data_IF_432507051238
#
_entry.id   IF_432507051238
#
_cell.length_a   1.000
_cell.length_b   1.000
_cell.length_c   1.000
_cell.angle_alpha   90.00
_cell.angle_beta   90.00
_cell.angle_gamma   90.00
#
_symmetry.space_group_name_H-M   'P 1'
#
loop_
_entity.id
_entity.type
_entity.pdbx_description
1 polymer ?
#
# COMPACT_ATOMS: atom_id res chain seq x y z
N UNK A 1 -11.82 -7.72 -86.63
CA UNK A 1 -10.87 -6.10 -86.26
C UNK A 1 -11.26 -5.54 -84.72
N UNK A 2 -10.19 -5.61 -84.34
CA UNK A 2 -9.79 -4.25 -83.39
C UNK A 2 -9.80 -4.81 -82.13
N UNK A 3 -9.03 -5.15 -81.55
CA UNK A 3 -8.69 -4.97 -80.11
C UNK A 3 -8.72 -3.96 -79.21
N UNK A 4 -9.05 -3.73 -77.95
CA UNK A 4 -8.51 -2.21 -77.22
C UNK A 4 -8.84 -3.44 -75.82
N UNK A 5 -7.32 -3.39 -75.14
CA UNK A 5 -6.99 -3.19 -74.08
C UNK A 5 -7.17 -2.10 -73.18
N UNK A 6 -7.74 -2.53 -72.21
CA UNK A 6 -7.84 -1.56 -71.26
C UNK A 6 -7.00 -2.54 -69.62
N UNK A 7 -5.92 -2.79 -69.22
CA UNK A 7 -5.62 -2.87 -67.96
C UNK A 7 -5.40 -1.72 -66.90
N UNK A 8 -4.96 -1.88 -65.95
CA UNK A 8 -3.76 -1.03 -64.71
C UNK A 8 -5.06 0.09 -64.07
N UNK A 9 -6.53 -0.44 -63.87
CA UNK A 9 -6.55 0.61 -62.62
C UNK A 9 -6.74 0.17 -61.21
N UNK A 10 -6.35 -1.35 -60.95
CA UNK A 10 -7.14 -2.48 -59.94
C UNK A 10 -5.50 -2.39 -58.78
N UNK A 11 -4.31 -2.17 -59.25
CA UNK A 11 -3.04 -2.16 -58.44
C UNK A 11 -2.89 -0.98 -57.82
N UNK A 12 -3.79 -0.14 -57.25
CA UNK A 12 -3.21 1.39 -56.33
C UNK A 12 -4.13 1.17 -55.17
N UNK A 13 -5.31 0.60 -55.08
CA UNK A 13 -5.82 0.25 -53.98
C UNK A 13 -5.39 -0.75 -52.78
N UNK A 14 -4.29 -1.19 -53.04
CA UNK A 14 -3.44 -2.54 -52.01
C UNK A 14 -2.88 -2.45 -51.39
N UNK A 15 -2.29 -1.04 -51.48
CA UNK A 15 -0.72 -0.52 -50.97
C UNK A 15 -0.82 0.37 -49.50
N UNK A 16 -1.97 0.85 -49.36
CA UNK A 16 -2.90 1.64 -48.24
C UNK A 16 -3.25 1.27 -46.88
N UNK A 17 -3.21 -0.49 -46.94
CA UNK A 17 -3.81 -1.19 -45.28
C UNK A 17 -2.61 -1.84 -44.50
N UNK A 18 -1.16 -1.53 -45.22
CA UNK A 18 -0.45 -2.01 -43.94
C UNK A 18 0.24 -0.77 -43.44
N UNK A 19 -0.37 0.12 -42.84
CA UNK A 19 0.17 0.70 -41.60
C UNK A 19 0.25 -0.24 -40.19
N UNK A 20 1.35 -0.04 -39.80
CA UNK A 20 1.68 -1.27 -38.66
C UNK A 20 1.42 -0.10 -37.32
N UNK A 21 -0.29 -0.40 -37.28
CA UNK A 21 -0.17 0.59 -35.48
C UNK A 21 1.22 0.14 -34.61
N UNK A 22 1.33 1.63 -34.45
CA UNK A 22 2.81 1.28 -33.18
C UNK A 22 1.57 1.48 -32.36
N UNK A 23 1.35 0.28 -31.87
CA UNK A 23 1.22 0.31 -30.45
C UNK A 23 2.08 1.29 -29.56
N UNK A 24 2.23 1.84 -28.98
CA UNK A 24 2.48 2.90 -28.22
C UNK A 24 1.92 1.84 -26.83
N UNK A 25 2.70 1.13 -26.67
CA UNK A 25 3.15 0.58 -25.11
C UNK A 25 2.77 1.80 -24.13
N UNK A 26 1.93 2.23 -23.41
CA UNK A 26 1.87 2.65 -22.40
C UNK A 26 3.04 2.54 -20.83
N UNK A 27 3.95 2.60 -21.14
CA UNK A 27 4.87 2.00 -19.61
C UNK A 27 3.57 2.71 -18.85
N UNK A 28 3.01 1.72 -18.40
CA UNK A 28 3.11 1.97 -16.80
C UNK A 28 3.72 2.20 -15.59
N UNK A 29 3.88 3.25 -15.63
CA UNK A 29 4.77 4.00 -13.99
C UNK A 29 4.99 2.87 -13.28
N UNK A 30 5.66 1.84 -13.44
CA UNK A 30 5.70 0.49 -12.85
C UNK A 30 6.69 1.49 -11.44
N UNK A 31 5.65 1.83 -10.60
CA UNK A 31 5.61 2.38 -9.10
C UNK A 31 7.39 1.85 -8.80
N UNK A 32 8.73 2.85 -8.98
CA UNK A 32 10.10 2.38 -8.48
C UNK A 32 9.72 1.38 -6.71
N UNK A 33 9.33 0.67 -7.14
CA UNK A 33 9.65 -0.22 -5.68
C UNK A 33 11.15 -0.69 -5.49
N UNK A 34 11.52 -0.15 -5.69
CA UNK A 34 13.00 -0.76 -5.55
C UNK A 34 13.98 0.28 -4.29
N UNK A 35 13.13 1.32 -4.00
CA UNK A 35 13.79 2.52 -3.21
C UNK A 35 12.89 2.25 -2.25
N UNK A 36 11.82 1.87 -2.52
CA UNK A 36 11.03 1.78 -1.38
C UNK A 36 11.41 1.01 0.08
N UNK A 37 12.05 1.99 0.83
CA UNK A 37 12.60 1.83 2.12
C UNK A 37 11.57 1.32 3.51
N UNK A 38 11.53 -0.31 3.83
CA UNK A 38 10.81 -0.84 5.23
C UNK A 38 11.77 -0.51 6.46
N UNK A 39 11.25 0.72 7.30
CA UNK A 39 11.93 0.50 8.27
C UNK A 39 11.08 0.02 10.15
N UNK A 40 10.11 -0.69 9.61
CA UNK A 40 9.63 -1.40 10.40
C UNK A 40 10.17 -2.95 10.85
N UNK A 41 11.43 -3.22 10.36
CA UNK A 41 12.12 -4.32 10.26
C UNK A 41 13.35 -3.76 11.15
N UNK A 42 13.04 -3.26 11.94
CA UNK A 42 14.44 -2.55 12.44
C UNK A 42 15.96 -1.94 11.84
N UNK A 43 15.67 -2.65 10.63
CA UNK A 43 17.12 -2.29 9.89
C UNK A 43 16.24 -2.02 8.76
N UNK A 44 16.87 -0.91 7.73
CA UNK A 44 16.31 -0.76 6.62
C UNK A 44 16.28 -1.49 5.42
N UNK A 45 15.41 -1.86 4.87
CA UNK A 45 15.43 -3.30 3.61
C UNK A 45 14.59 -2.66 3.04
N UNK A 46 14.63 -3.06 1.72
CA UNK A 46 13.82 -2.62 0.45
C UNK A 46 12.46 -3.73 0.74
N UNK A 47 11.56 -3.34 0.41
CA UNK A 47 10.16 -3.63 0.52
C UNK A 47 9.96 -5.10 -0.01
N UNK A 48 11.14 -5.39 -1.61
CA UNK A 48 11.06 -6.74 -1.72
C UNK A 48 11.99 -8.09 -1.29
N UNK A 49 13.03 -7.12 -0.59
CA UNK A 49 13.56 -7.75 0.53
C UNK A 49 13.21 -8.25 1.88
N UNK A 50 11.92 -7.70 1.73
CA UNK A 50 11.23 -8.06 3.59
C UNK A 50 10.98 -9.56 3.09
N UNK A 51 11.15 -10.63 3.77
CA UNK A 51 10.27 -12.05 3.62
C UNK A 51 9.23 -12.11 4.26
N UNK A 52 8.58 -10.85 4.04
CA UNK A 52 6.75 -10.62 4.62
C UNK A 52 6.36 -9.93 3.57
N UNK A 53 4.82 -9.82 4.09
CA UNK A 53 3.90 -9.05 3.34
C UNK A 53 3.71 -7.30 3.75
N UNK A 54 4.56 -6.55 2.78
CA UNK A 54 4.47 -5.59 3.50
C UNK A 54 3.32 -4.55 2.68
N UNK A 55 3.22 -3.55 3.29
CA UNK A 55 2.19 -2.38 2.37
C UNK A 55 2.67 -1.11 2.92
N UNK A 56 2.96 -0.04 2.13
CA UNK A 56 3.85 1.19 2.80
C UNK A 56 2.09 2.37 1.64
N UNK A 57 2.16 3.01 2.57
CA UNK A 57 1.21 3.78 2.83
C UNK A 57 1.96 5.38 2.33
N UNK A 58 2.44 5.83 1.43
CA UNK A 58 2.75 6.94 1.16
C UNK A 58 2.01 8.28 1.60
N UNK A 59 2.48 9.21 1.41
CA UNK A 59 1.66 10.46 1.48
C UNK A 59 1.07 10.95 0.28
N UNK A 60 1.14 10.80 -1.09
CA UNK A 60 0.26 11.16 -1.52
C UNK A 60 -0.69 9.78 -1.41
N UNK A 61 -0.53 8.86 -1.21
CA UNK A 61 -2.11 7.90 -1.11
C UNK A 61 -2.36 8.99 0.39
N UNK A 62 -2.01 9.07 1.64
CA UNK A 62 -2.69 9.54 2.91
C UNK A 62 -3.54 10.95 2.26
N UNK A 63 -3.17 12.03 1.33
CA UNK A 63 -3.47 13.04 0.50
C UNK A 63 -4.91 12.94 0.04
N UNK A 64 -4.15 11.47 -1.42
CA UNK A 64 -5.64 10.91 -1.94
C UNK A 64 -6.56 10.22 -1.30
N UNK A 65 -6.65 9.98 0.06
CA UNK A 65 -7.62 9.39 1.08
C UNK A 65 -8.76 10.47 2.00
N UNK A 66 -9.76 10.33 1.87
CA UNK A 66 -11.09 10.51 2.28
C UNK A 66 -11.23 10.75 3.73
N UNK A 67 -10.29 9.73 4.05
CA UNK A 67 -9.96 9.18 5.57
C UNK A 67 -9.79 10.50 6.43
N UNK A 68 -10.69 10.67 7.61
CA UNK A 68 -10.15 11.62 8.45
C UNK A 68 -9.35 11.42 9.63
N UNK A 69 -8.95 10.11 10.19
CA UNK A 69 -8.47 9.27 11.02
C UNK A 69 -7.64 7.98 10.48
N UNK A 70 -6.35 7.90 11.50
CA UNK A 70 -5.86 6.66 11.52
C UNK A 70 -6.84 5.80 11.27
N UNK A 71 -7.84 5.14 12.42
CA UNK A 71 -8.87 3.85 12.03
C UNK A 71 -9.13 3.78 11.05
N UNK A 72 -9.64 4.79 9.93
CA UNK A 72 -10.75 5.18 9.44
C UNK A 72 -9.64 4.77 7.92
N UNK A 73 -8.99 5.31 7.23
CA UNK A 73 -7.70 5.03 6.96
C UNK A 73 -6.93 3.48 6.71
N UNK A 74 -7.24 2.92 7.89
CA UNK A 74 -6.30 1.53 8.21
C UNK A 74 -7.68 0.42 7.73
N UNK A 75 -9.07 0.88 7.95
CA UNK A 75 -10.25 0.15 7.54
C UNK A 75 -10.09 0.06 6.03
N UNK A 76 -10.56 -1.50 5.70
CA UNK A 76 -10.44 -1.87 4.57
C UNK A 76 -9.22 -2.47 4.07
N UNK A 77 -8.30 -2.01 4.67
CA UNK A 77 -7.07 -2.93 4.26
C UNK A 77 -6.75 -4.35 4.89
N UNK A 78 -5.96 -5.34 3.53
CA UNK A 78 -5.67 -6.37 3.58
C UNK A 78 -5.61 -7.03 5.03
N UNK A 79 -6.17 -7.74 5.67
CA UNK A 79 -5.54 -8.05 7.15
C UNK A 79 -5.79 -7.70 8.17
N UNK A 80 -6.65 -6.70 7.87
CA UNK A 80 -6.85 -5.39 8.99
C UNK A 80 -8.09 -5.51 9.36
N UNK A 81 -8.71 -5.55 10.44
CA UNK A 81 -10.07 -5.98 10.69
C UNK A 81 -9.69 -4.33 12.09
N UNK A 82 -10.76 -3.15 12.40
CA UNK A 82 -11.16 -2.38 12.92
C UNK A 82 -12.51 -2.45 13.45
N UNK A 83 -12.25 -2.39 15.11
CA UNK A 83 -13.45 -2.18 15.82
C UNK A 83 -13.72 -0.78 16.51
N UNK A 84 -14.41 0.06 16.35
CA UNK A 84 -14.42 1.03 16.77
C UNK A 84 -15.64 1.17 17.92
N UNK A 85 -15.28 1.22 18.97
CA UNK A 85 -16.47 1.40 19.93
C UNK A 85 -17.50 2.57 20.14
N UNK A 86 -17.55 3.54 19.38
CA UNK A 86 -18.61 4.48 19.45
C UNK A 86 -18.43 5.28 17.80
N UNK A 87 -18.34 6.53 18.23
CA UNK A 87 -18.60 7.84 16.99
C UNK A 87 -16.87 8.14 16.99
N UNK A 88 -16.63 9.05 15.96
CA UNK A 88 -15.56 9.84 15.94
C UNK A 88 -14.50 10.20 17.86
N UNK A 89 -13.32 9.40 17.67
CA UNK A 89 -12.57 9.91 18.96
C UNK A 89 -12.79 8.91 20.02
N UNK A 90 -13.41 7.89 19.60
CA UNK A 90 -14.02 6.73 20.58
C UNK A 90 -12.65 5.39 20.11
N UNK A 91 -12.12 4.86 21.33
CA UNK A 91 -11.27 3.63 21.46
C UNK A 91 -11.76 2.84 19.75
N UNK A 92 -10.58 3.11 19.09
CA UNK A 92 -10.36 2.17 18.22
C UNK A 92 -9.22 1.01 18.40
N UNK A 93 -10.00 -0.42 18.23
CA UNK A 93 -9.40 -1.53 18.65
C UNK A 93 -8.51 -2.15 17.21
N UNK A 94 -7.15 -2.31 17.15
CA UNK A 94 -7.13 -2.87 15.51
C UNK A 94 -6.25 -4.29 16.05
N UNK A 95 -7.07 -5.49 14.43
CA UNK A 95 -6.54 -6.91 14.93
C UNK A 95 -5.84 -6.79 13.38
N UNK A 96 -4.83 -7.51 13.15
CA UNK A 96 -4.24 -8.15 12.10
C UNK A 96 -4.31 -9.55 12.03
N UNK A 97 -4.79 -9.78 10.82
CA UNK A 97 -4.95 -11.11 10.28
C UNK A 97 -5.46 -11.91 11.61
N UNK A 98 -6.88 -11.58 11.83
CA UNK A 98 -7.18 -12.12 13.24
C UNK A 98 -6.47 -12.30 14.65
N UNK A 99 -5.71 -11.90 14.76
CA UNK A 99 -4.80 -11.64 16.14
C UNK A 99 -5.55 -10.97 16.82
N UNK A 100 -5.27 -11.18 18.26
CA UNK A 100 -5.72 -10.20 19.46
C UNK A 100 -5.00 -8.46 19.09
N UNK A 101 -5.65 -7.79 19.44
CA UNK A 101 -5.01 -6.17 19.00
C UNK A 101 -3.67 -6.07 20.29
N UNK A 102 -3.42 -6.46 20.95
CA UNK A 102 -2.10 -6.85 22.05
C UNK A 102 -1.58 -7.75 21.39
N UNK A 103 -1.95 -8.40 19.97
CA UNK A 103 -0.68 -8.86 19.44
C UNK A 103 -0.38 -8.21 18.20
N UNK A 104 -0.91 -7.03 17.78
CA UNK A 104 0.05 -6.36 16.82
C UNK A 104 0.96 -4.77 17.19
N UNK A 105 1.92 -4.91 17.30
CA UNK A 105 2.81 -3.75 17.35
C UNK A 105 2.46 -2.39 16.92
N UNK A 106 2.30 -1.54 17.68
CA UNK A 106 2.40 -0.26 16.69
C UNK A 106 3.24 1.08 16.99
N UNK A 107 3.86 1.27 16.24
CA UNK A 107 4.90 2.20 16.45
C UNK A 107 5.15 3.41 15.89
N UNK A 108 5.61 4.47 16.95
CA UNK A 108 5.29 6.11 16.01
C UNK A 108 7.07 6.52 16.00
N UNK A 109 7.57 6.73 14.48
CA UNK A 109 8.97 6.49 14.67
C UNK A 109 9.83 5.79 15.09
N UNK A 110 9.68 4.46 15.51
CA UNK A 110 10.42 3.31 15.70
C UNK A 110 10.08 3.25 17.64
N UNK A 111 9.38 4.43 17.97
CA UNK A 111 8.75 4.11 19.73
C UNK A 111 7.25 3.19 19.38
N UNK A 112 7.50 2.73 21.21
CA UNK A 112 5.97 1.99 20.88
C UNK A 112 5.21 2.82 21.71
N UNK A 113 4.13 2.63 21.14
CA UNK A 113 2.82 3.24 21.30
C UNK A 113 2.28 2.25 21.71
N UNK A 114 1.89 2.61 22.91
CA UNK A 114 0.17 1.73 23.63
C UNK A 114 0.02 1.99 25.08
N UNK A 115 -0.54 1.69 25.51
CA UNK A 115 -0.95 1.46 27.33
C UNK A 115 -0.51 0.04 27.87
N UNK A 116 0.57 0.52 28.57
CA UNK A 116 1.56 -0.79 29.32
C UNK A 116 0.55 -1.26 30.19
N UNK A 117 -0.66 -1.25 30.46
CA UNK A 117 -1.62 -1.85 30.93
C UNK A 117 -2.21 -2.91 30.49
N UNK A 118 -3.34 -1.94 29.42
CA UNK A 118 -4.00 -2.99 28.51
C UNK A 118 -3.49 -3.91 27.25
N UNK A 119 -2.69 -3.08 26.49
CA UNK A 119 -1.52 -3.54 25.60
C UNK A 119 -2.01 -2.43 23.74
N UNK A 120 -3.36 -2.03 24.39
CA UNK A 120 -4.06 -1.67 22.82
C UNK A 120 -3.49 -0.09 22.90
N UNK A 121 -3.26 0.98 21.46
CA UNK A 121 -3.19 1.52 21.41
C UNK A 121 -4.14 2.81 21.04
N UNK A 122 -3.98 3.67 21.48
CA UNK A 122 -4.95 4.70 20.84
C UNK A 122 -4.80 5.29 19.42
N UNK A 123 -5.31 4.86 19.00
CA UNK A 123 -5.16 4.98 17.24
C UNK A 123 -5.84 6.25 17.05
N UNK A 124 -6.55 6.14 17.35
CA UNK A 124 -7.74 7.68 17.44
C UNK A 124 -7.24 9.02 17.50
N UNK A 125 -6.11 8.89 18.28
CA UNK A 125 -5.20 10.14 18.72
C UNK A 125 -4.07 10.33 18.40
N UNK A 126 -3.74 9.97 17.01
CA UNK A 126 -2.47 9.68 15.86
C UNK A 126 -3.18 10.54 14.79
N UNK A 127 -3.26 12.15 14.68
CA UNK A 127 -3.24 12.70 13.53
C UNK A 127 -3.08 12.48 12.36
N UNK A 128 -3.32 12.27 10.90
CA UNK A 128 -2.94 11.82 9.98
C UNK A 128 -2.22 13.07 9.54
N UNK A 129 -1.98 14.16 9.54
CA UNK A 129 -1.69 15.51 9.38
C UNK A 129 0.02 15.55 9.40
N UNK A 130 0.35 14.76 10.41
CA UNK A 130 1.41 14.36 11.70
C UNK A 130 2.18 13.46 10.58
N UNK A 131 1.48 12.12 10.07
CA UNK A 131 2.09 11.32 9.44
C UNK A 131 2.70 11.68 7.69
N UNK A 132 4.44 11.12 7.50
CA UNK A 132 4.24 10.70 6.35
C UNK A 132 4.07 10.13 5.32
N UNK A 133 4.31 8.60 6.18
CA UNK A 133 3.99 7.58 5.63
C UNK A 133 3.47 7.07 6.95
N UNK A 134 2.94 5.32 6.24
CA UNK A 134 2.38 4.22 7.36
C UNK A 134 3.46 2.93 6.76
N UNK A 135 3.98 2.66 7.59
CA UNK A 135 4.44 0.74 6.92
C UNK A 135 3.70 -0.10 7.83
N UNK A 136 3.18 -1.45 7.15
CA UNK A 136 2.07 -2.15 7.46
C UNK A 136 3.42 -3.18 6.97
N UNK A 137 3.91 -4.35 8.09
CA UNK A 137 4.50 -5.25 8.21
C UNK A 137 3.63 -6.49 8.52
N UNK A 138 2.96 -7.68 7.94
CA UNK A 138 2.21 -8.76 8.08
C UNK A 138 3.07 -9.75 8.34
N UNK A 139 2.69 -10.06 9.66
CA UNK A 139 3.17 -11.50 10.32
C UNK A 139 4.08 -11.36 11.21
N UNK A 140 4.67 -12.52 11.94
CA UNK A 140 5.13 -12.44 13.34
C UNK A 140 6.75 -11.90 13.12
N UNK A 141 6.74 -10.93 14.14
CA UNK A 141 7.99 -10.28 14.31
C UNK A 141 8.71 -10.56 15.68
N UNK A 142 7.84 -11.48 16.48
CA UNK A 142 8.47 -11.73 17.43
C UNK A 142 9.85 -11.52 17.93
N UNK A 143 10.77 -12.47 16.98
CA UNK A 143 12.28 -12.02 17.15
C UNK A 143 12.92 -10.94 17.23
N UNK A 144 12.15 -9.63 16.80
CA UNK A 144 12.30 -8.48 16.82
C UNK A 144 12.07 -7.65 17.88
N UNK A 145 10.51 -7.98 18.19
CA UNK A 145 9.77 -6.55 18.89
C UNK A 145 9.28 -7.29 20.30
N UNK A 146 9.62 -8.95 20.51
CA UNK A 146 8.59 -9.41 21.32
C UNK A 146 7.08 -10.05 21.01
N UNK A 147 6.65 -10.76 22.01
CA UNK A 147 5.53 -11.28 22.12
C UNK A 147 4.14 -10.49 21.88
N UNK A 148 4.17 -9.07 21.28
CA UNK A 148 3.43 -8.54 21.16
C UNK A 148 3.53 -8.01 19.61
N UNK A 149 4.26 -8.63 19.08
CA UNK A 149 4.20 -8.59 17.50
C UNK A 149 3.71 -9.90 16.67
N UNK A 150 3.46 -10.58 17.23
CA UNK A 150 3.09 -12.13 16.77
C UNK A 150 2.04 -11.63 15.61
N UNK A 151 1.29 -10.56 15.50
CA UNK A 151 0.49 -10.37 14.50
C UNK A 151 1.24 -9.92 12.98
N UNK A 152 1.87 -8.51 13.54
CA UNK A 152 2.65 -7.73 12.65
C UNK A 152 3.18 -6.74 13.35
N UNK A 153 3.89 -5.54 12.48
CA UNK A 153 4.03 -4.41 13.19
C UNK A 153 3.33 -3.33 11.99
N UNK A 154 2.75 -2.59 12.62
CA UNK A 154 2.62 -1.16 11.48
C UNK A 154 2.91 0.01 12.37
N UNK A 155 3.78 0.84 11.37
CA UNK A 155 4.83 1.86 11.85
C UNK A 155 4.33 2.92 11.05
N UNK A 156 3.96 4.22 11.98
CA UNK A 156 3.75 5.69 11.51
C UNK A 156 5.25 6.22 11.84
N UNK A 157 5.19 6.75 10.54
CA UNK A 157 6.68 7.99 10.13
C UNK A 157 6.19 9.37 10.32
N UNK A 158 6.40 10.31 10.99
CA UNK A 158 6.41 11.36 11.17
C UNK A 158 7.54 12.52 10.14
N UNK A 159 6.42 13.86 9.99
CA UNK A 159 7.48 14.36 9.01
C UNK A 159 8.77 15.28 9.75
#
# INVERSE_FOLDING_TARGET
>A
MQCRNTPLRLSALALALSLPSLALAQSDDAKDLDNLVVTATRTAITADAALAAVEVIDRAQLDASSARSLPELLRGRAGITIVNQGGMGKLSTLFLRGTESDHTLFLVDGIRVGSSTSGLTSLQDIPLSQIERIEIVRGPRSSLYGADAIGGVIQALTR
#
